data_IF_547950158594
#
_entry.id   IF_547950158594
#
_cell.length_a   1.000
_cell.length_b   1.000
_cell.length_c   1.000
_cell.angle_alpha   90.00
_cell.angle_beta   90.00
_cell.angle_gamma   90.00
#
_symmetry.space_group_name_H-M   'P 1'
#
loop_
_entity.id
_entity.type
_entity.pdbx_description
1 polymer ?
#
# COMPACT_ATOMS: atom_id res chain seq x y z
N UNK A 1 33.08 -57.51 -5.75
CA UNK A 1 33.66 -56.63 -4.99
C UNK A 1 34.16 -55.82 -6.50
N UNK A 2 34.15 -54.31 -6.50
CA UNK A 2 33.42 -53.25 -5.96
C UNK A 2 32.86 -52.41 -6.64
N UNK A 3 31.98 -51.32 -6.39
CA UNK A 3 31.42 -50.45 -7.72
C UNK A 3 31.36 -48.76 -6.79
N UNK A 4 32.80 -48.42 -6.46
CA UNK A 4 32.95 -47.06 -6.26
C UNK A 4 31.94 -46.30 -6.58
N UNK A 5 31.61 -45.19 -6.14
CA UNK A 5 30.14 -44.18 -6.07
C UNK A 5 30.87 -42.61 -7.08
N UNK A 6 31.81 -42.80 -7.48
CA UNK A 6 32.72 -41.10 -7.89
C UNK A 6 31.74 -40.30 -8.86
N UNK A 7 31.20 -41.36 -10.08
CA UNK A 7 30.74 -40.91 -11.19
C UNK A 7 28.99 -40.71 -11.24
N UNK A 8 28.52 -40.78 -10.53
CA UNK A 8 27.02 -40.83 -10.29
C UNK A 8 26.75 -39.36 -9.74
N UNK A 9 27.46 -38.82 -8.61
CA UNK A 9 27.19 -37.70 -8.65
C UNK A 9 27.23 -36.16 -9.41
N UNK A 10 28.44 -35.96 -9.74
CA UNK A 10 28.26 -35.04 -11.17
C UNK A 10 27.63 -35.14 -12.02
N UNK A 11 27.01 -35.98 -12.18
CA UNK A 11 25.29 -36.34 -13.30
C UNK A 11 24.14 -36.03 -12.89
N UNK A 12 24.11 -35.71 -11.74
CA UNK A 12 23.01 -35.41 -10.71
C UNK A 12 23.21 -34.19 -10.86
N UNK A 13 24.07 -33.14 -10.67
CA UNK A 13 24.01 -31.97 -9.93
C UNK A 13 23.84 -30.74 -11.35
N UNK A 14 24.70 -31.31 -12.47
CA UNK A 14 23.77 -31.19 -13.76
C UNK A 14 23.05 -31.29 -14.49
N UNK A 15 21.82 -32.06 -13.57
CA UNK A 15 20.56 -31.99 -14.10
C UNK A 15 19.51 -31.69 -13.51
N UNK A 16 19.79 -31.12 -12.09
CA UNK A 16 18.98 -30.19 -11.24
C UNK A 16 19.26 -28.64 -11.31
N UNK A 17 20.47 -28.59 -11.89
CA UNK A 17 20.75 -26.75 -12.22
C UNK A 17 20.10 -26.65 -13.36
N UNK A 18 19.96 -27.25 -14.66
CA UNK A 18 19.17 -27.38 -15.60
C UNK A 18 17.27 -26.76 -15.39
N UNK A 19 16.97 -27.08 -14.25
CA UNK A 19 15.51 -27.18 -14.48
C UNK A 19 14.86 -26.04 -13.41
N UNK A 20 15.96 -25.54 -12.30
CA UNK A 20 16.09 -23.71 -11.74
C UNK A 20 15.68 -22.81 -12.28
N UNK A 21 15.97 -22.73 -14.03
CA UNK A 21 15.67 -21.63 -14.77
C UNK A 21 14.28 -21.54 -15.03
N UNK A 22 13.28 -22.01 -14.19
CA UNK A 22 12.14 -21.59 -14.49
C UNK A 22 12.75 -20.11 -14.50
N UNK A 23 11.63 -19.25 -15.48
CA UNK A 23 11.63 -17.96 -15.51
C UNK A 23 10.39 -17.63 -14.02
N UNK A 24 11.06 -16.83 -13.40
CA UNK A 24 10.59 -16.33 -12.14
C UNK A 24 9.00 -14.97 -12.61
N UNK A 25 8.17 -15.52 -13.20
CA UNK A 25 7.09 -14.13 -13.71
C UNK A 25 7.24 -13.41 -12.80
N UNK A 26 6.83 -12.41 -13.16
CA UNK A 26 6.54 -11.28 -12.13
C UNK A 26 5.09 -11.72 -11.86
N UNK A 27 4.99 -11.95 -10.21
CA UNK A 27 3.57 -12.07 -9.90
C UNK A 27 2.61 -11.11 -9.90
N UNK A 28 1.44 -11.24 -10.78
CA UNK A 28 0.47 -10.12 -10.33
C UNK A 28 -0.01 -9.53 -9.47
N UNK A 29 0.35 -8.34 -9.56
CA UNK A 29 0.36 -7.24 -8.10
C UNK A 29 -1.41 -6.66 -7.97
N UNK A 30 -2.04 -7.05 -8.81
CA UNK A 30 -3.05 -6.04 -9.10
C UNK A 30 -4.11 -6.40 -10.73
N UNK A 31 -5.23 -6.72 -10.58
CA UNK A 31 -6.25 -6.90 -11.72
C UNK A 31 -7.25 -6.33 -11.56
N UNK A 32 -8.06 -6.16 -12.70
CA UNK A 32 -8.84 -4.71 -12.74
C UNK A 32 -9.37 -4.23 -14.41
N UNK A 33 -9.65 -3.21 -14.47
CA UNK A 33 -9.88 -2.82 -16.04
C UNK A 33 -9.40 -1.61 -16.34
N UNK A 34 -9.11 -1.81 -17.38
CA UNK A 34 -8.90 0.07 -17.87
C UNK A 34 -10.23 0.47 -18.17
N UNK A 35 -10.63 1.96 -17.82
CA UNK A 35 -11.95 2.64 -17.89
C UNK A 35 -11.78 3.63 -18.94
N UNK A 36 -12.16 4.19 -20.42
CA UNK A 36 -12.36 5.63 -20.44
C UNK A 36 -13.83 5.67 -21.17
N UNK A 37 -15.07 6.43 -20.44
CA UNK A 37 -16.19 6.88 -21.31
C UNK A 37 -16.94 5.35 -21.14
N UNK A 38 -17.22 4.56 -22.37
CA UNK A 38 -17.82 3.27 -22.08
C UNK A 38 -16.90 2.31 -22.79
N UNK A 39 -15.55 2.10 -22.41
CA UNK A 39 -14.53 1.19 -23.47
C UNK A 39 -14.61 1.01 -21.66
N UNK A 40 -14.14 -0.45 -21.80
CA UNK A 40 -14.15 -1.40 -20.54
C UNK A 40 -13.22 -2.18 -20.91
N UNK A 41 -11.75 -2.32 -21.09
CA UNK A 41 -10.77 -3.18 -21.08
C UNK A 41 -9.76 -4.51 -20.10
N UNK A 42 -10.44 -5.66 -19.62
CA UNK A 42 -9.64 -6.10 -18.45
C UNK A 42 -8.57 -6.57 -18.43
N UNK A 43 -7.46 -6.63 -17.45
CA UNK A 43 -6.41 -6.14 -17.21
C UNK A 43 -5.66 -7.08 -16.01
N UNK A 44 -4.65 -7.09 -16.30
CA UNK A 44 -3.23 -7.91 -15.19
C UNK A 44 -2.48 -6.93 -15.01
N UNK A 45 -1.82 -6.60 -14.02
CA UNK A 45 -0.77 -5.72 -13.67
C UNK A 45 0.28 -6.48 -13.35
N UNK A 46 1.73 -6.45 -13.62
CA UNK A 46 2.96 -6.97 -13.25
C UNK A 46 3.76 -5.79 -13.21
N UNK A 47 5.04 -5.88 -11.86
CA UNK A 47 5.87 -4.96 -11.89
C UNK A 47 6.61 -5.05 -12.69
N UNK A 48 6.96 -3.85 -13.56
CA UNK A 48 8.41 -3.55 -14.71
C UNK A 48 9.73 -3.80 -14.01
N UNK A 49 9.47 -3.52 -12.52
CA UNK A 49 11.19 -3.17 -12.24
C UNK A 49 11.32 -4.82 -11.18
N UNK A 50 12.90 -4.77 -11.12
CA UNK A 50 13.24 -6.24 -10.24
C UNK A 50 13.80 -5.53 -8.83
N UNK A 51 13.93 -5.83 -8.01
CA UNK A 51 15.08 -5.04 -7.10
C UNK A 51 16.33 -6.33 -6.44
N UNK A 52 17.46 -6.11 -7.42
CA UNK A 52 18.62 -6.79 -6.99
C UNK A 52 19.45 -7.13 -6.43
N UNK A 53 18.71 -6.19 -5.27
CA UNK A 53 19.89 -5.54 -3.87
C UNK A 53 20.37 -7.39 -3.23
N UNK A 54 21.70 -6.98 -2.83
CA UNK A 54 22.15 -7.94 -2.12
C UNK A 54 21.81 -8.07 -0.56
N UNK A 55 21.10 -9.36 -0.54
CA UNK A 55 20.43 -9.66 1.27
C UNK A 55 21.49 -9.70 2.08
N UNK A 56 21.75 -9.08 2.73
CA UNK A 56 22.75 -9.10 4.13
C UNK A 56 21.84 -9.51 5.52
N UNK A 57 22.35 -10.19 5.87
CA UNK A 57 21.50 -11.03 7.09
C UNK A 57 22.66 -9.80 7.87
N UNK A 58 22.03 -8.90 9.31
CA UNK A 58 22.33 -8.23 10.46
C UNK A 58 23.12 -10.11 11.13
N UNK A 59 24.01 -10.09 11.87
CA UNK A 59 24.56 -10.23 13.05
C UNK A 59 24.79 -9.81 14.20
N UNK A 60 24.78 -10.54 15.16
CA UNK A 60 25.75 -9.80 16.42
C UNK A 60 27.54 -10.29 16.24
N UNK A 61 28.13 -9.29 16.31
CA UNK A 61 29.27 -9.28 15.92
C UNK A 61 30.37 -10.09 16.97
N UNK A 62 29.31 -10.16 18.16
CA UNK A 62 30.48 -11.42 19.33
C UNK A 62 29.71 -12.75 18.89
N UNK A 63 28.57 -13.33 18.54
CA UNK A 63 28.02 -14.79 18.80
C UNK A 63 28.02 -15.14 17.07
N UNK A 64 27.75 -14.14 15.73
CA UNK A 64 27.56 -14.20 14.60
C UNK A 64 26.19 -14.92 14.91
N UNK A 65 25.33 -14.91 15.33
CA UNK A 65 23.95 -14.93 15.89
C UNK A 65 23.06 -13.87 15.03
N UNK A 66 22.30 -14.31 14.27
CA UNK A 66 21.26 -13.58 13.23
C UNK A 66 20.11 -12.71 14.20
N UNK A 67 20.47 -11.89 14.07
CA UNK A 67 19.07 -10.71 15.45
C UNK A 67 18.07 -10.39 14.85
N UNK A 68 17.26 -10.43 15.76
CA UNK A 68 15.24 -10.22 15.43
C UNK A 68 15.34 -8.86 15.58
N UNK A 69 13.65 -8.31 15.04
CA UNK A 69 13.04 -6.88 15.71
C UNK A 69 12.33 -7.10 16.42
N UNK A 70 12.22 -6.12 17.50
CA UNK A 70 10.70 -6.12 18.35
C UNK A 70 10.57 -5.00 18.58
N UNK A 71 9.22 -4.86 18.63
CA UNK A 71 8.07 -3.60 19.14
C UNK A 71 8.40 -2.82 20.09
N UNK A 72 8.70 -1.89 20.93
CA UNK A 72 8.93 -1.81 21.82
C UNK A 72 8.13 -0.38 21.95
N UNK A 73 7.08 -0.13 22.97
CA UNK A 73 7.04 0.97 23.75
C UNK A 73 7.82 1.90 24.14
N UNK A 74 8.39 3.09 23.77
CA UNK A 74 9.15 4.05 23.84
C UNK A 74 9.30 4.85 25.08
N UNK A 75 7.99 4.59 26.16
CA UNK A 75 8.41 5.41 27.44
C UNK A 75 8.51 4.16 28.43
N UNK A 76 8.24 3.13 28.06
CA UNK A 76 8.12 1.91 29.05
C UNK A 76 9.02 0.88 28.83
N UNK A 77 9.85 0.87 27.84
CA UNK A 77 10.75 -0.30 27.25
C UNK A 77 10.18 -1.86 27.07
N UNK A 78 8.67 -2.13 27.42
CA UNK A 78 8.33 -2.97 26.88
C UNK A 78 7.50 -3.27 26.18
N UNK A 79 7.84 -4.43 25.23
CA UNK A 79 6.82 -4.97 23.95
C UNK A 79 5.80 -4.79 24.28
N UNK A 80 5.15 -4.71 23.07
CA UNK A 80 3.83 -4.38 22.19
C UNK A 80 3.93 -5.15 20.88
N UNK A 81 2.68 -6.04 21.69
CA UNK A 81 1.76 -6.97 20.96
C UNK A 81 0.80 -6.15 19.63
N UNK A 82 0.65 -6.61 18.40
CA UNK A 82 0.11 -6.08 17.58
C UNK A 82 -1.48 -5.79 17.28
N UNK A 83 -2.23 -6.48 18.15
CA UNK A 83 -3.27 -5.89 18.74
C UNK A 83 -3.06 -4.66 19.55
N UNK A 84 -2.22 -4.15 20.43
CA UNK A 84 -2.46 -3.43 21.04
C UNK A 84 -1.08 -1.56 19.71
N UNK A 85 -0.92 -1.84 18.93
CA UNK A 85 -0.50 -0.74 18.04
C UNK A 85 -1.70 -0.55 16.81
N UNK A 86 -1.33 1.28 17.47
CA UNK A 86 -3.09 1.71 16.42
C UNK A 86 -2.47 2.50 15.89
N UNK A 87 -3.12 3.43 14.71
CA UNK A 87 -2.71 4.32 14.09
C UNK A 87 -2.66 5.75 14.40
N UNK A 88 -1.62 6.69 15.14
CA UNK A 88 -1.79 7.62 14.94
C UNK A 88 -1.30 9.00 14.17
N UNK A 89 -1.98 10.33 13.67
CA UNK A 89 -1.89 11.16 12.99
C UNK A 89 -1.27 12.38 14.40
N UNK A 90 -0.11 12.38 13.75
CA UNK A 90 0.40 13.77 14.46
C UNK A 90 -0.48 15.06 13.76
N UNK A 91 -0.96 15.95 14.78
CA UNK A 91 -1.59 17.15 14.18
C UNK A 91 -1.23 18.17 14.55
N UNK A 92 -0.44 18.37 15.82
CA UNK A 92 0.37 19.01 16.44
C UNK A 92 1.38 18.14 17.62
N UNK A 93 2.72 19.19 17.49
CA UNK A 93 3.35 18.49 18.38
C UNK A 93 3.48 17.62 19.53
N UNK A 94 3.65 16.52 19.90
CA UNK A 94 3.13 15.15 20.80
C UNK A 94 2.04 15.08 20.89
N UNK A 95 0.94 15.48 20.09
CA UNK A 95 -0.52 15.87 20.10
C UNK A 95 -1.06 14.75 18.84
N UNK A 96 -1.65 13.41 19.31
CA UNK A 96 -2.23 12.55 18.14
C UNK A 96 -3.77 11.97 18.03
N UNK A 97 -3.90 11.87 16.67
CA UNK A 97 -5.33 11.62 16.77
C UNK A 97 -5.19 10.06 16.16
N UNK A 98 -6.05 9.32 17.18
CA UNK A 98 -6.15 7.89 16.65
C UNK A 98 -6.95 7.73 15.45
N UNK A 99 -6.31 7.13 14.83
CA UNK A 99 -7.21 6.03 13.60
C UNK A 99 -7.52 5.03 13.29
N UNK A 100 -8.54 4.40 13.30
CA UNK A 100 -8.64 3.11 12.63
C UNK A 100 -8.47 2.48 11.49
N UNK A 101 -7.95 1.22 10.43
CA UNK A 101 -8.20 0.98 9.84
C UNK A 101 -9.33 1.15 9.09
N UNK A 102 -10.96 0.66 9.49
CA UNK A 102 -12.14 1.26 9.12
C UNK A 102 -12.34 2.58 8.70
N UNK A 103 -11.82 3.24 9.58
CA UNK A 103 -12.07 5.13 9.36
C UNK A 103 -11.07 5.56 8.03
N UNK A 104 -10.02 4.96 8.14
CA UNK A 104 -8.93 4.83 7.22
C UNK A 104 -9.54 4.95 5.37
N UNK A 105 -10.17 3.31 5.96
CA UNK A 105 -11.25 2.93 4.44
C UNK A 105 -12.27 3.80 4.24
N UNK A 106 -12.83 4.67 5.17
CA UNK A 106 -14.32 5.28 4.65
C UNK A 106 -13.79 6.17 4.52
N UNK A 107 -12.67 7.01 4.82
CA UNK A 107 -12.33 8.30 4.60
C UNK A 107 -11.52 8.23 2.53
N UNK A 108 -11.38 7.04 2.39
CA UNK A 108 -11.23 6.70 1.32
C UNK A 108 -12.40 5.63 -0.23
N UNK A 109 -12.99 6.22 -0.15
CA UNK A 109 -14.21 5.41 -0.70
C UNK A 109 -13.80 5.21 -2.03
N UNK A 110 -14.71 4.01 -2.43
CA UNK A 110 -14.74 3.72 -3.92
C UNK A 110 -12.86 3.36 -4.57
N UNK A 111 -12.69 2.06 -3.53
CA UNK A 111 -11.56 1.39 -4.28
C UNK A 111 -12.27 0.47 -5.54
N UNK A 112 -12.61 1.18 -6.17
CA UNK A 112 -12.85 0.33 -8.11
C UNK A 112 -11.56 0.02 -8.64
N UNK A 113 -11.64 -1.35 -8.86
CA UNK A 113 -10.05 -1.67 -9.62
C UNK A 113 -10.04 -2.15 -11.05
N UNK A 114 -10.09 -0.36 -10.98
CA UNK A 114 -10.28 0.43 -12.75
C UNK A 114 -8.86 1.12 -12.72
N UNK A 115 -8.25 1.15 -13.60
CA UNK A 115 -7.58 2.46 -14.48
C UNK A 115 -8.40 3.17 -15.44
N UNK A 116 -8.79 4.68 -14.69
CA UNK A 116 -9.74 5.44 -15.23
C UNK A 116 -9.14 6.57 -15.82
N UNK A 117 -9.17 6.66 -17.34
CA UNK A 117 -8.44 7.58 -18.26
C UNK A 117 -9.36 8.85 -18.29
N UNK A 118 -8.51 9.90 -17.64
CA UNK A 118 -9.03 11.21 -17.35
C UNK A 118 -8.86 11.76 -18.82
N UNK A 119 -7.74 12.08 -19.57
CA UNK A 119 -7.19 12.46 -20.55
C UNK A 119 -6.35 11.92 -21.50
N UNK A 120 -6.27 12.63 -22.74
CA UNK A 120 -5.07 12.00 -23.47
C UNK A 120 -4.34 13.38 -23.87
N UNK A 121 -2.92 13.15 -23.22
CA UNK A 121 -1.76 13.65 -23.29
C UNK A 121 -0.47 13.94 -24.44
N UNK A 122 0.60 14.55 -24.81
CA UNK A 122 1.52 14.29 -25.64
C UNK A 122 2.20 13.68 -24.83
N UNK A 123 3.67 13.11 -25.47
CA UNK A 123 4.23 11.86 -24.41
C UNK A 123 5.26 13.63 -23.40
N UNK A 124 6.06 14.25 -24.35
CA UNK A 124 6.94 15.48 -24.17
C UNK A 124 6.13 15.79 -22.61
N UNK A 125 4.52 16.27 -22.60
CA UNK A 125 3.82 17.30 -21.79
C UNK A 125 3.93 16.80 -20.18
N UNK A 126 4.60 15.38 -20.28
CA UNK A 126 4.74 14.85 -18.71
C UNK A 126 6.51 15.12 -18.39
N UNK A 127 6.92 15.66 -17.56
CA UNK A 127 8.06 16.08 -17.16
C UNK A 127 8.79 14.44 -16.64
N UNK A 128 9.63 13.99 -16.50
CA UNK A 128 10.24 12.86 -16.15
C UNK A 128 10.08 12.93 -14.34
N UNK A 129 10.48 14.56 -13.70
CA UNK A 129 10.50 14.69 -12.37
C UNK A 129 8.96 14.50 -11.55
N UNK A 130 7.59 13.80 -12.67
CA UNK A 130 6.68 13.36 -12.23
C UNK A 130 6.56 12.02 -12.01
N UNK A 131 7.62 11.22 -12.89
CA UNK A 131 7.39 9.88 -13.36
C UNK A 131 8.05 9.04 -11.46
N UNK A 132 7.54 7.82 -11.20
CA UNK A 132 7.78 7.33 -10.31
C UNK A 132 7.95 5.94 -10.11
N UNK A 133 7.15 4.63 -10.43
CA UNK A 133 6.96 3.35 -10.11
C UNK A 133 6.41 2.61 -11.74
N UNK A 134 7.38 1.88 -12.68
CA UNK A 134 6.50 1.16 -13.57
C UNK A 134 6.27 -0.10 -13.85
N UNK A 135 5.40 -0.07 -14.23
CA UNK A 135 4.49 -1.57 -14.29
C UNK A 135 3.95 -1.84 -15.75
N UNK A 136 3.96 -3.32 -15.80
CA UNK A 136 2.87 -3.79 -17.08
C UNK A 136 2.01 -3.99 -16.55
N UNK A 137 1.12 -3.74 -17.81
CA UNK A 137 -0.39 -4.34 -18.22
C UNK A 137 -0.33 -5.50 -18.91
N UNK A 138 -0.99 -5.96 -18.65
CA UNK A 138 -1.38 -7.31 -19.79
C UNK A 138 -2.83 -7.52 -20.04
N UNK A 139 -3.40 -7.61 -21.39
CA UNK A 139 -5.16 -7.82 -21.01
C UNK A 139 -5.08 -9.66 -20.54
N UNK A 140 -6.30 -9.37 -19.84
CA UNK A 140 -7.16 -10.35 -19.61
C UNK A 140 -7.79 -10.82 -20.39
N UNK A 141 -8.54 -12.42 -20.05
CA UNK A 141 -9.11 -13.16 -20.70
C UNK A 141 -10.32 -12.69 -21.52
N UNK A 142 -10.87 -12.60 -23.07
CA UNK A 142 -11.71 -11.82 -23.38
C UNK A 142 -11.41 -10.15 -23.86
N UNK A 143 -10.21 -9.71 -23.18
CA UNK A 143 -10.07 -8.41 -23.40
C UNK A 143 -9.25 -7.92 -24.46
N UNK A 144 -8.32 -8.89 -25.38
CA UNK A 144 -7.32 -8.64 -25.96
C UNK A 144 -7.10 -8.18 -27.29
N UNK A 145 -8.88 -7.80 -28.07
CA UNK A 145 -8.67 -7.54 -29.14
C UNK A 145 -8.72 -5.68 -28.94
N UNK A 146 -9.78 -5.77 -27.63
CA UNK A 146 -9.85 -4.31 -26.97
C UNK A 146 -8.40 -3.42 -26.42
N UNK A 147 -7.90 -4.23 -26.01
CA UNK A 147 -7.05 -4.23 -25.42
C UNK A 147 -5.43 -3.89 -26.73
N UNK A 148 -5.36 -4.63 -27.76
CA UNK A 148 -4.77 -4.11 -28.92
C UNK A 148 -5.40 -2.96 -29.74
N UNK A 149 -5.92 -2.60 -29.86
CA UNK A 149 -6.62 -1.28 -30.40
C UNK A 149 -6.78 0.05 -29.90
N UNK A 150 -6.61 -0.29 -28.07
CA UNK A 150 -6.36 1.06 -27.42
C UNK A 150 -5.00 0.66 -27.70
N UNK A 151 -4.16 -0.22 -27.68
CA UNK A 151 -2.19 0.33 -27.31
C UNK A 151 -2.44 0.97 -28.49
N UNK A 152 -2.81 0.32 -29.70
CA UNK A 152 -1.94 0.52 -31.13
C UNK A 152 -2.76 2.15 -31.66
N UNK A 153 -3.80 2.28 -31.13
CA UNK A 153 -4.88 3.69 -31.09
C UNK A 153 -3.46 4.87 -30.64
N UNK A 154 -2.96 4.72 -29.18
CA UNK A 154 -2.54 5.50 -28.68
C UNK A 154 -0.98 5.47 -29.16
N UNK A 155 -0.46 4.27 -29.93
CA UNK A 155 0.64 4.82 -30.33
C UNK A 155 0.44 5.15 -32.09
N UNK A 156 -0.12 5.12 -32.95
CA UNK A 156 -0.58 5.81 -33.89
C UNK A 156 -0.85 7.09 -33.24
N UNK A 157 -1.82 7.60 -32.55
CA UNK A 157 -1.59 9.23 -32.22
C UNK A 157 -0.26 9.94 -31.24
N UNK A 158 0.38 9.50 -31.11
CA UNK A 158 1.45 9.54 -30.23
C UNK A 158 1.25 9.91 -28.71
N UNK A 159 -0.31 9.54 -28.22
CA UNK A 159 -0.83 10.29 -27.03
C UNK A 159 -0.17 9.30 -25.51
N UNK A 160 -0.27 9.94 -24.40
CA UNK A 160 -0.35 8.85 -23.27
C UNK A 160 -1.71 9.52 -22.78
N UNK A 161 -2.04 8.23 -21.96
CA UNK A 161 -3.45 8.50 -20.90
C UNK A 161 -2.92 8.84 -19.62
N UNK A 162 -3.41 9.74 -19.03
CA UNK A 162 -3.55 10.23 -17.55
C UNK A 162 -4.91 9.15 -17.28
N UNK A 163 -4.30 9.28 -15.73
CA UNK A 163 -5.19 8.05 -15.38
C UNK A 163 -5.39 8.03 -14.04
N UNK A 164 -6.69 8.06 -13.06
CA UNK A 164 -6.43 7.45 -11.70
C UNK A 164 -6.65 5.80 -11.71
N UNK A 165 -5.82 4.88 -10.89
CA UNK A 165 -5.79 3.79 -10.53
C UNK A 165 -5.90 3.69 -9.22
N UNK A 166 -6.78 2.21 -8.16
CA UNK A 166 -6.39 2.56 -6.91
C UNK A 166 -5.03 1.27 -6.74
N UNK A 167 -4.79 1.55 -5.74
CA UNK A 167 -3.59 0.14 -5.52
C UNK A 167 -3.21 0.48 -4.24
N UNK A 168 -3.27 -0.86 -3.16
CA UNK A 168 -2.78 -1.12 -1.87
C UNK A 168 -3.52 -0.09 -1.11
N UNK A 169 -4.60 -0.03 -1.49
CA UNK A 169 -5.92 1.12 -0.68
C UNK A 169 -5.61 2.14 -0.53
N UNK A 170 -4.66 2.77 -1.90
CA UNK A 170 -4.99 4.15 -2.42
C UNK A 170 -4.66 4.32 -3.54
N UNK A 171 -5.49 5.64 -3.68
CA UNK A 171 -5.69 6.35 -5.39
C UNK A 171 -4.01 6.61 -5.93
N UNK A 172 -3.92 6.43 -6.96
CA UNK A 172 -2.80 7.42 -7.91
C UNK A 172 -3.41 7.72 -9.02
N UNK A 173 -2.33 8.94 -9.27
CA UNK A 173 -2.08 9.54 -10.34
C UNK A 173 -1.11 8.57 -11.32
N UNK A 174 -1.48 8.29 -12.35
CA UNK A 174 -0.92 6.84 -13.74
C UNK A 174 -0.58 7.84 -14.70
N UNK A 175 0.62 7.64 -15.48
CA UNK A 175 0.75 7.58 -17.15
C UNK A 175 0.52 6.29 -17.72
N UNK A 176 -0.54 6.14 -18.18
CA UNK A 176 -1.11 4.64 -19.11
C UNK A 176 -0.04 4.85 -20.94
N UNK A 177 1.04 4.26 -20.77
CA UNK A 177 2.25 4.62 -22.01
C UNK A 177 2.20 3.25 -22.80
N UNK A 178 2.18 3.40 -24.43
CA UNK A 178 2.33 2.14 -25.03
C UNK A 178 3.84 1.69 -25.29
N UNK A 179 4.06 0.64 -24.89
CA UNK A 179 5.40 0.54 -25.00
C UNK A 179 5.70 -1.17 -25.57
N UNK A 180 5.94 -0.82 -26.57
CA UNK A 180 6.07 -2.13 -27.88
C UNK A 180 4.86 -3.10 -28.02
N UNK A 181 4.84 -4.37 -27.35
CA UNK A 181 3.78 -5.45 -27.70
C UNK A 181 2.76 -5.09 -26.31
N UNK A 182 2.85 -4.05 -25.36
CA UNK A 182 2.57 -3.97 -24.34
C UNK A 182 1.83 -2.77 -24.04
N UNK A 183 0.75 -2.35 -22.86
CA UNK A 183 1.19 -0.64 -22.05
C UNK A 183 1.93 -0.93 -21.05
N UNK A 184 2.61 -0.07 -20.52
CA UNK A 184 3.14 0.23 -19.47
C UNK A 184 2.23 1.57 -18.54
N UNK A 185 1.81 1.24 -17.14
CA UNK A 185 1.10 2.05 -16.65
C UNK A 185 2.43 2.64 -15.47
N UNK A 186 3.00 3.49 -15.69
CA UNK A 186 3.95 4.16 -14.73
C UNK A 186 2.93 5.20 -13.49
N UNK A 187 3.67 4.81 -11.84
CA UNK A 187 2.88 6.03 -11.21
C UNK A 187 3.12 7.41 -11.32
N UNK A 188 2.18 8.13 -11.61
CA UNK A 188 2.48 9.64 -11.18
C UNK A 188 2.52 10.36 -9.51
N UNK A 189 3.47 11.19 -9.28
CA UNK A 189 3.79 12.09 -8.43
C UNK A 189 2.62 13.13 -8.19
N UNK A 190 1.72 13.55 -7.07
CA UNK A 190 0.85 14.65 -6.88
C UNK A 190 1.77 15.71 -7.19
N UNK A 191 1.60 17.21 -7.74
CA UNK A 191 1.57 18.16 -7.86
C UNK A 191 2.49 18.82 -6.78
N UNK A 192 1.93 18.39 -5.61
CA UNK A 192 2.16 18.57 -4.17
C UNK A 192 3.26 17.96 -3.60
N UNK A 193 4.22 17.17 -4.10
CA UNK A 193 4.81 16.00 -4.05
C UNK A 193 6.31 16.46 -4.92
N UNK A 194 6.55 17.35 -5.82
CA UNK A 194 7.34 17.92 -6.64
C UNK A 194 7.48 19.61 -6.24
N UNK A 195 8.71 19.17 -5.40
CA UNK A 195 9.27 20.71 -4.67
C UNK A 195 9.20 21.81 -6.12
N UNK A 196 9.14 23.11 -5.91
CA UNK A 196 8.72 23.98 -6.84
C UNK A 196 10.17 24.55 -6.87
N UNK A 197 10.90 25.24 -8.12
CA UNK A 197 12.02 25.47 -8.26
C UNK A 197 12.53 26.89 -7.57
N UNK A 198 11.64 28.19 -7.13
CA UNK A 198 11.77 29.11 -6.96
C UNK A 198 12.37 28.51 -5.15
N UNK A 199 12.37 27.44 -4.18
CA UNK A 199 13.02 26.80 -2.80
C UNK A 199 14.24 27.30 -3.52
N UNK A 200 15.18 27.48 -5.17
CA UNK A 200 16.53 27.32 -4.88
C UNK A 200 17.30 28.11 -5.25
N UNK A 201 18.24 28.64 -4.99
CA UNK A 201 19.04 30.11 -6.00
C UNK A 201 19.73 29.11 -6.75
N UNK A 202 19.01 29.22 -8.16
CA UNK A 202 19.61 29.60 -9.51
C UNK A 202 20.07 30.08 -10.23
N UNK A 203 21.25 30.25 -11.47
CA UNK A 203 21.41 31.69 -12.32
C UNK A 203 20.18 31.96 -12.86
N UNK A 204 19.98 32.74 -13.42
CA UNK A 204 18.97 33.47 -14.58
C UNK A 204 18.83 32.47 -16.09
N UNK A 205 17.50 31.81 -16.62
CA UNK A 205 17.72 31.23 -17.54
C UNK A 205 18.23 32.22 -18.71
N UNK A 206 17.96 33.44 -18.49
CA UNK A 206 18.94 34.49 -19.41
C UNK A 206 20.58 34.22 -19.58
N UNK A 207 21.25 33.41 -20.55
CA UNK A 207 22.85 33.32 -20.71
C UNK A 207 23.37 34.89 -20.86
N UNK A 208 22.48 35.81 -21.27
CA UNK A 208 22.63 37.49 -21.13
C UNK A 208 23.19 37.54 -20.15
N UNK A 209 22.24 37.55 -18.82
CA UNK A 209 22.67 38.28 -17.66
C UNK A 209 23.26 37.55 -16.57
N UNK A 210 23.76 35.86 -16.76
CA UNK A 210 24.53 35.22 -16.45
C UNK A 210 26.18 35.11 -17.21
N UNK A 211 26.24 36.23 -17.94
CA UNK A 211 27.53 36.82 -18.59
C UNK A 211 28.00 35.38 -19.61
N UNK A 212 27.51 34.64 -19.79
CA UNK A 212 27.85 33.49 -20.96
C UNK A 212 27.82 33.61 -22.18
N UNK A 213 29.00 33.82 -22.89
CA UNK A 213 29.25 34.31 -23.69
C UNK A 213 28.89 33.15 -24.73
N UNK A 214 28.76 33.61 -26.73
CA UNK A 214 28.04 32.41 -27.72
C UNK A 214 29.71 31.74 -27.91
N UNK A 215 30.89 32.30 -27.61
CA UNK A 215 32.10 31.22 -28.04
C UNK A 215 31.94 30.12 -27.01
N UNK A 216 31.56 30.76 -25.78
CA UNK A 216 31.83 29.26 -24.61
C UNK A 216 30.43 28.58 -24.70
N UNK A 217 29.19 29.04 -25.52
CA UNK A 217 28.18 28.28 -25.47
C UNK A 217 28.50 27.31 -26.71
N UNK A 218 28.83 27.80 -28.21
CA UNK A 218 29.14 27.12 -29.25
C UNK A 218 30.35 25.87 -28.65
N UNK A 219 31.56 26.22 -28.12
CA UNK A 219 32.47 25.37 -27.03
C UNK A 219 31.78 24.20 -26.80
N UNK A 220 30.67 23.84 -25.90
CA UNK A 220 29.86 23.93 -24.97
C UNK A 220 29.15 22.45 -26.11
N UNK A 221 28.59 23.13 -26.61
CA UNK A 221 27.86 22.43 -27.53
C UNK A 221 28.17 21.17 -28.42
N UNK A 222 29.83 22.00 -28.85
CA UNK A 222 30.71 20.79 -29.46
C UNK A 222 31.41 19.70 -29.16
N UNK A 223 31.31 19.56 -27.50
CA UNK A 223 32.05 18.76 -26.09
C UNK A 223 30.68 17.59 -26.14
N UNK A 224 29.55 18.42 -26.00
CA UNK A 224 28.41 17.80 -26.12
C UNK A 224 27.85 16.56 -27.41
N UNK A 225 28.50 17.49 -28.27
CA UNK A 225 28.21 16.36 -29.48
C UNK A 225 29.15 15.58 -29.32
N UNK A 226 30.52 15.42 -29.35
CA UNK A 226 31.62 14.71 -29.41
C UNK A 226 31.48 13.59 -28.45
N UNK A 227 30.50 13.87 -26.95
CA UNK A 227 30.31 13.21 -25.96
C UNK A 227 29.03 12.78 -26.03
N UNK A 228 28.17 12.74 -27.65
CA UNK A 228 26.95 12.10 -27.75
C UNK A 228 26.34 10.87 -28.13
N UNK A 229 26.11 10.00 -27.36
CA UNK A 229 25.95 8.43 -27.85
C UNK A 229 24.74 7.83 -27.41
N UNK A 230 24.16 6.58 -28.05
CA UNK A 230 22.88 6.42 -27.82
C UNK A 230 23.05 5.52 -26.86
N UNK A 231 21.04 5.75 -26.05
CA UNK A 231 21.18 5.03 -24.93
C UNK A 231 20.78 3.64 -25.40
N UNK A 232 22.36 2.63 -24.79
CA UNK A 232 21.59 1.57 -24.26
C UNK A 232 21.45 1.12 -23.31
N UNK A 233 20.54 0.68 -22.31
CA UNK A 233 20.84 0.32 -20.82
C UNK A 233 21.30 -0.70 -20.61
N UNK A 234 21.87 -1.47 -21.46
CA UNK A 234 23.09 -2.98 -21.46
C UNK A 234 24.09 -2.62 -21.00
N UNK A 235 25.11 -1.22 -21.31
CA UNK A 235 26.14 -0.55 -21.14
C UNK A 235 26.37 -0.57 -19.84
N UNK A 236 25.26 0.00 -18.97
CA UNK A 236 25.39 0.42 -17.47
C UNK A 236 24.84 -0.68 -16.44
N UNK A 237 26.10 -0.88 -15.72
CA UNK A 237 25.61 -2.11 -14.81
C UNK A 237 25.99 -1.94 -13.77
N UNK A 238 25.19 -2.34 -12.81
CA UNK A 238 25.81 -2.36 -11.15
C UNK A 238 26.75 -3.37 -10.90
N UNK A 239 27.97 -2.64 -10.97
CA UNK A 239 28.67 -3.43 -10.08
C UNK A 239 29.05 -4.08 -8.83
N UNK A 240 28.16 -3.74 -8.19
CA UNK A 240 27.87 -3.45 -6.68
C UNK A 240 28.15 -4.63 -5.42
N UNK A 241 27.08 -5.93 -6.76
CA UNK A 241 26.45 -7.01 -6.62
C UNK A 241 27.76 -8.00 -7.25
N UNK A 242 28.20 -7.39 -7.93
CA UNK A 242 29.54 -8.71 -8.50
C UNK A 242 30.86 -8.77 -7.70
N UNK A 243 30.69 -7.14 -7.10
CA UNK A 243 32.15 -6.53 -6.58
C UNK A 243 32.12 -7.39 -5.16
N UNK A 244 30.92 -7.62 -4.37
CA UNK A 244 30.62 -8.22 -2.96
C UNK A 244 30.58 -9.50 -3.53
N UNK A 245 29.96 -9.96 -4.11
CA UNK A 245 30.19 -11.45 -4.00
C UNK A 245 31.53 -12.03 -4.31
N UNK A 246 32.37 -11.43 -5.72
CA UNK A 246 33.95 -11.91 -5.68
C UNK A 246 34.64 -11.72 -4.17
N UNK A 247 34.21 -10.55 -3.16
CA UNK A 247 35.04 -10.34 -2.17
C UNK A 247 34.24 -11.47 -1.59
N UNK A 248 33.13 -12.42 -0.75
CA UNK A 248 32.61 -13.21 -0.56
C UNK A 248 33.29 -14.25 -0.97
N UNK A 249 33.64 -14.61 -2.61
CA UNK A 249 33.99 -15.55 -2.40
C UNK A 249 35.66 -15.74 -2.23
N UNK A 250 36.21 -14.79 -2.34
CA UNK A 250 37.33 -14.67 -1.87
C UNK A 250 38.02 -14.94 -0.69
N UNK A 251 36.86 -14.17 0.33
CA UNK A 251 36.83 -15.06 1.77
C UNK A 251 36.70 -16.34 2.11
N UNK A 252 35.53 -16.80 1.36
CA UNK A 252 35.45 -18.13 1.84
C UNK A 252 36.52 -19.20 1.05
N UNK A 253 37.00 -19.23 -0.23
CA UNK A 253 38.25 -19.47 -0.43
C UNK A 253 39.40 -19.21 0.77
N UNK A 254 39.53 -18.13 1.25
CA UNK A 254 40.78 -18.10 2.48
C UNK A 254 40.38 -18.60 3.58
N UNK A 255 38.84 -19.35 3.83
CA UNK A 255 38.50 -19.85 4.98
C UNK A 255 38.51 -18.64 6.03
N UNK A 256 38.31 -17.49 5.50
CA UNK A 256 37.68 -16.76 6.30
C UNK A 256 35.96 -16.88 6.55
N UNK A 257 35.70 -18.12 7.03
CA UNK A 257 34.04 -18.25 6.96
C UNK A 257 34.06 -18.44 8.98
N UNK A 258 32.76 -17.67 9.40
CA UNK A 258 32.21 -17.70 10.80
C UNK A 258 31.19 -18.53 10.27
N UNK A 259 31.51 -19.83 11.44
CA UNK A 259 29.86 -20.60 11.41
C UNK A 259 29.10 -19.99 12.92
N UNK A 260 27.48 -19.70 12.22
CA UNK A 260 26.85 -19.52 13.22
C UNK A 260 26.14 -20.98 13.98
N UNK A 261 26.23 -21.12 15.47
CA UNK A 261 26.17 -22.32 16.61
C UNK A 261 24.57 -22.63 16.14
N UNK A 262 24.53 -23.70 15.98
CA UNK A 262 22.93 -24.25 15.99
C UNK A 262 21.95 -23.28 17.16
N UNK A 263 20.70 -22.51 16.13
CA UNK A 263 20.04 -21.52 17.27
C UNK A 263 19.17 -22.54 17.65
N UNK A 264 19.50 -22.97 18.97
CA UNK A 264 18.18 -23.62 19.62
C UNK A 264 17.29 -22.36 19.26
N UNK A 265 16.43 -22.59 18.83
CA UNK A 265 15.03 -22.46 18.59
C UNK A 265 14.36 -22.44 19.75
N UNK A 266 13.99 -21.40 20.57
CA UNK A 266 13.23 -21.96 21.73
C UNK A 266 12.06 -22.58 21.28
N UNK A 267 12.43 -23.88 22.11
CA UNK A 267 11.14 -25.13 21.41
C UNK A 267 10.10 -24.83 21.80
N UNK A 268 9.25 -23.90 21.52
CA UNK A 268 7.88 -23.67 21.54
C UNK A 268 7.49 -24.81 22.09
N UNK A 269 7.11 -24.87 23.61
CA UNK A 269 6.41 -26.02 24.21
C UNK A 269 5.22 -26.44 23.73
N UNK A 270 5.33 -26.94 22.76
CA UNK A 270 4.33 -28.11 22.16
C UNK A 270 3.34 -28.42 23.34
N UNK A 271 2.68 -27.84 24.17
CA UNK A 271 1.55 -28.34 25.10
C UNK A 271 0.93 -29.36 24.09
N UNK A 272 1.05 -30.82 23.96
CA UNK A 272 0.70 -31.62 23.87
C UNK A 272 -0.61 -31.47 24.78
N UNK A 273 -2.13 -31.38 23.87
CA UNK A 273 -2.55 -31.19 24.56
C UNK A 273 -3.31 -32.75 25.33
N UNK A 274 -2.74 -33.11 26.47
CA UNK A 274 -3.37 -34.28 26.86
C UNK A 274 -4.34 -35.04 26.58
N UNK A 275 -4.68 -35.69 25.23
CA UNK A 275 -6.21 -35.98 24.86
C UNK A 275 -6.29 -36.94 25.83
N UNK A 276 -6.92 -36.78 27.20
CA UNK A 276 -7.76 -37.38 28.20
C UNK A 276 -8.26 -38.61 27.18
N UNK A 277 -8.19 -40.15 27.20
CA UNK A 277 -8.51 -40.92 26.39
C UNK A 277 -10.10 -40.75 27.35
N UNK A 278 -11.45 -40.46 26.37
CA UNK A 278 -12.72 -40.49 26.89
C UNK A 278 -13.25 -41.83 27.59
N UNK A 279 -13.15 -43.06 26.76
CA UNK A 279 -12.71 -44.16 26.59
C UNK A 279 -12.61 -44.63 28.37
N UNK A 280 -11.74 -44.01 28.92
CA UNK A 280 -10.71 -44.87 30.47
C UNK A 280 -11.65 -43.75 31.17
N UNK A 281 -12.44 -42.75 30.65
CA UNK A 281 -13.24 -42.00 31.88
C UNK A 281 -14.53 -42.46 32.16
N UNK A 282 -15.11 -43.34 30.70
CA UNK A 282 -16.18 -43.62 30.25
C UNK A 282 -15.94 -45.25 31.28
N UNK A 283 -15.29 -46.18 31.46
CA UNK A 283 -15.00 -47.01 31.70
C UNK A 283 -15.13 -46.66 33.26
N UNK A 284 -14.73 -45.95 33.65
CA UNK A 284 -14.39 -45.41 35.31
C UNK A 284 -16.05 -45.21 35.83
N UNK A 285 -16.79 -44.44 34.73
CA UNK A 285 -18.00 -44.16 34.64
C UNK A 285 -18.96 -45.49 34.80
N UNK A 286 -18.95 -46.10 34.41
CA UNK A 286 -19.71 -47.49 33.66
C UNK A 286 -19.46 -48.65 35.41
N UNK A 287 -18.07 -48.33 35.40
CA UNK A 287 -18.23 -49.48 36.55
C UNK A 287 -18.40 -48.98 38.14
N UNK A 288 -19.28 -48.38 37.94
CA UNK A 288 -19.98 -48.17 39.68
C UNK A 288 -21.44 -48.08 39.69
N UNK A 289 -22.03 -48.82 38.82
CA UNK A 289 -23.70 -49.13 39.47
C UNK A 289 -23.82 -50.52 40.12
N UNK A 290 -24.31 -50.19 41.44
CA UNK A 290 -25.26 -51.78 41.66
C UNK A 290 -25.72 -51.07 43.20
N UNK A 291 -27.05 -51.69 42.88
CA UNK A 291 -28.16 -52.09 44.04
C UNK A 291 -28.52 -50.99 45.28
N UNK A 292 -29.82 -50.27 45.12
CA UNK A 292 -30.59 -49.61 46.09
C UNK A 292 -31.99 -49.24 45.77
N UNK A 293 -33.09 -49.83 45.86
CA UNK A 293 -34.26 -49.61 45.29
C UNK A 293 -35.18 -49.78 46.31
N UNK A 294 -36.53 -48.94 46.88
CA UNK A 294 -37.29 -47.42 46.06
C UNK A 294 -38.39 -47.27 47.22
N UNK A 295 -38.68 -46.01 46.09
CA UNK A 295 -40.03 -45.76 46.99
C UNK A 295 -40.24 -44.83 48.01
N UNK A 296 -41.35 -43.98 48.13
CA UNK A 296 -42.32 -43.52 47.69
C UNK A 296 -43.18 -42.10 47.50
N UNK A 297 -43.98 -41.59 46.63
CA UNK A 297 -45.17 -40.72 46.91
C UNK A 297 -44.91 -39.30 47.57
N UNK A 298 -45.26 -38.00 46.33
CA UNK A 298 -45.99 -37.07 46.68
C UNK A 298 -46.40 -36.07 47.60
N UNK A 299 -45.49 -34.93 47.28
CA UNK A 299 -46.29 -33.47 47.45
C UNK A 299 -47.59 -33.19 48.86
N UNK A 300 -47.04 -31.72 49.09
CA UNK A 300 -47.88 -30.92 49.34
C UNK A 300 -47.11 -30.57 51.38
N UNK A 301 -47.57 -29.44 51.51
CA UNK A 301 -47.65 -28.60 52.82
C UNK A 301 -46.21 -27.85 53.44
N UNK A 302 -46.25 -26.60 53.84
CA UNK A 302 -46.91 -25.42 54.12
C UNK A 302 -46.07 -25.20 55.72
N UNK A 303 -45.79 -23.93 55.79
CA UNK A 303 -46.30 -22.70 55.54
C UNK A 303 -45.10 -21.68 56.25
N UNK A 304 -46.33 -20.37 55.30
CA UNK A 304 -45.48 -19.34 56.35
C UNK A 304 -44.03 -18.68 56.75
N UNK A 305 -43.78 -17.16 56.97
CA UNK A 305 -44.45 -16.27 56.81
C UNK A 305 -42.68 -15.33 56.15
N UNK A 306 -42.33 -13.80 56.32
CA UNK A 306 -42.99 -12.37 56.46
C UNK A 306 -41.98 -12.04 55.27
N UNK A 307 -41.91 -10.56 54.87
CA UNK A 307 -42.71 -9.49 54.16
C UNK A 307 -42.67 -8.27 53.45
N UNK A 308 -42.90 -8.64 52.29
CA UNK A 308 -42.88 -7.15 51.61
C UNK A 308 -43.71 -6.41 51.46
N UNK A 309 -44.05 -5.18 51.46
CA UNK A 309 -45.52 -4.47 51.55
C UNK A 309 -45.40 -2.85 50.88
N UNK A 310 -46.26 -3.09 49.65
CA UNK A 310 -46.81 -1.90 48.68
C UNK A 310 -47.64 -1.18 49.38
N UNK A 311 -48.62 -0.35 48.50
CA UNK A 311 -48.18 0.28 46.76
C UNK A 311 -49.01 1.75 46.73
N UNK A 312 -49.20 2.32 45.63
CA UNK A 312 -50.40 2.61 44.74
C UNK A 312 -50.12 3.73 43.61
N UNK A 313 -50.89 3.65 42.70
CA UNK A 313 -51.46 4.63 41.52
C UNK A 313 -50.82 5.76 40.86
N UNK A 314 -51.01 5.53 39.49
CA UNK A 314 -51.25 5.89 38.52
C UNK A 314 -51.82 7.86 38.12
N UNK A 315 -51.11 8.08 37.24
CA UNK A 315 -51.69 9.65 36.43
C UNK A 315 -51.92 10.76 36.46
N UNK A 316 -51.43 11.39 36.38
CA UNK A 316 -52.09 12.72 35.58
C UNK A 316 -52.70 13.91 35.65
N UNK A 317 -53.24 14.85 34.68
CA UNK A 317 -52.05 15.57 34.40
C UNK A 317 -52.63 17.39 34.87
N UNK A 318 -51.58 18.83 33.92
CA UNK A 318 -52.57 20.01 33.94
C UNK A 318 -52.22 21.08 34.94
N UNK A 319 -51.32 22.37 34.45
CA UNK A 319 -51.54 23.58 34.14
C UNK A 319 -52.40 24.40 35.67
N UNK A 320 -51.14 24.94 35.87
CA UNK A 320 -50.99 26.44 36.60
C UNK A 320 -49.65 27.05 37.23
N UNK A 321 -49.39 28.28 36.45
CA UNK A 321 -49.22 29.26 35.65
C UNK A 321 -49.41 30.52 36.95
N UNK A 322 -48.87 31.49 36.68
CA UNK A 322 -48.37 32.71 37.36
C UNK A 322 -47.42 33.18 38.25
N UNK A 323 -46.38 34.26 38.75
CA UNK A 323 -46.81 35.68 37.59
C UNK A 323 -45.50 36.47 37.88
N UNK A 324 -44.85 37.08 36.66
CA UNK A 324 -43.90 38.46 36.47
C UNK A 324 -43.96 39.48 37.26
N UNK A 325 -42.78 39.98 37.46
CA UNK A 325 -42.51 41.42 36.83
C UNK A 325 -40.78 41.65 36.37
N UNK A 326 -39.93 42.37 35.83
CA UNK A 326 -40.29 42.78 35.01
C UNK A 326 -38.61 43.69 34.99
N UNK A 327 -38.02 43.60 33.23
CA UNK A 327 -38.47 44.32 32.14
C UNK A 327 -37.59 44.31 30.89
N UNK A 328 -37.91 44.64 29.65
CA UNK A 328 -38.02 45.50 28.57
C UNK A 328 -36.50 46.47 28.35
N UNK A 329 -36.59 46.59 27.31
CA UNK A 329 -36.55 46.66 25.67
C UNK A 329 -35.52 47.51 24.86
N UNK A 330 -35.02 47.15 23.83
CA UNK A 330 -35.56 46.43 22.30
C UNK A 330 -34.41 45.67 21.68
N UNK A 331 -34.67 44.57 20.45
CA UNK A 331 -35.39 44.62 19.32
C UNK A 331 -35.23 45.85 18.65
N UNK A 332 -34.33 45.87 17.15
CA UNK A 332 -34.79 45.90 15.89
C UNK A 332 -33.91 44.84 15.33
N UNK A 333 -34.00 44.47 13.93
CA UNK A 333 -35.31 45.02 12.59
C UNK A 333 -35.46 46.21 12.30
N UNK A 334 -34.90 46.56 10.90
CA UNK A 334 -34.72 45.93 9.76
C UNK A 334 -34.30 46.88 8.26
N UNK A 335 -34.31 46.91 6.97
CA UNK A 335 -34.79 45.58 5.86
C UNK A 335 -34.41 45.59 4.97
N UNK A 336 -34.73 44.29 4.20
CA UNK A 336 -34.86 44.32 2.42
C UNK A 336 -35.29 45.80 1.57
N UNK A 337 -34.54 46.06 0.39
CA UNK A 337 -35.21 46.46 -0.52
C UNK A 337 -34.13 46.17 -1.87
N UNK A 338 -35.02 46.16 -3.13
CA UNK A 338 -34.08 45.37 -4.51
C UNK A 338 -34.40 46.44 -5.94
N UNK A 339 -33.20 45.87 -7.23
CA UNK A 339 -33.90 46.22 -8.20
C UNK A 339 -32.66 47.55 -8.62
N UNK A 340 -32.46 48.18 -9.81
CA UNK A 340 -32.67 47.47 -11.06
C UNK A 340 -31.69 47.88 -11.85
N UNK A 341 -32.18 46.77 -12.83
CA UNK A 341 -30.82 46.40 -14.13
C UNK A 341 -30.63 48.27 -15.15
N UNK A 342 -29.97 48.48 -15.85
CA UNK A 342 -29.93 49.10 -17.23
C UNK A 342 -28.90 48.50 -18.04
N UNK A 343 -29.19 48.50 -19.64
CA UNK A 343 -28.39 48.13 -20.82
C UNK A 343 -28.42 48.57 -21.73
N UNK A 344 -27.35 48.57 -22.78
CA UNK A 344 -27.63 49.23 -24.15
C UNK A 344 -27.34 50.27 -24.31
N UNK A 345 -26.01 50.65 -24.66
CA UNK A 345 -25.75 51.75 -25.96
C UNK A 345 -25.05 51.24 -27.22
N UNK A 346 -25.00 50.82 -27.71
CA UNK A 346 -23.91 50.49 -28.67
C UNK A 346 -23.49 51.51 -29.89
N UNK A 347 -22.02 51.28 -30.39
CA UNK A 347 -21.46 52.45 -31.56
C UNK A 347 -20.94 51.20 -32.79
N UNK A 348 -20.90 51.35 -33.81
CA UNK A 348 -20.77 50.63 -35.43
C UNK A 348 -20.17 51.50 -35.84
N UNK A 349 -19.15 51.30 -37.15
CA UNK A 349 -18.57 52.31 -38.03
C UNK A 349 -17.21 52.79 -37.59
N UNK A 350 -16.09 52.91 -38.92
CA UNK A 350 -15.82 51.72 -39.93
C UNK A 350 -14.39 51.73 -39.99
N UNK A 351 -13.84 51.20 -41.20
CA UNK A 351 -12.79 51.12 -41.85
C UNK A 351 -12.33 52.54 -42.31
N UNK A 352 -10.27 52.59 -42.02
CA UNK A 352 -9.76 53.43 -43.04
C UNK A 352 -8.94 52.36 -43.44
#
# INVERSE_FOLDING_TARGET
MDNGPHRRWARLLLRTEFNFRERAMAHMIWKGAISFGLVHVPVQLYPATKSEKVGFNLLDKRTIDPIGYRQINKRTGKEVTRENIVRGFEYEKDRYVVLTDEEIRAANPESTQTVDILAFVDAPDIPFLYLDTPYYLTPDRKGEKVYALLRDAMKATGKIGVANVVMHNKQHLAALIPVGPMLALNTLRWASEVRPFDEFKVPDESAKKTGVTARELDMAKKLIADMSDTWDPSEYKDTFRDDILALVDKKVQAGKTEEVMDIETPREARRSADILDLSDLLKRSLGRGGKGKPATRAAARDDTEDEEAAPAKRRAPTKKAARRTTGTVAKTSGGTTARKSTSTAARKRRAA
#
